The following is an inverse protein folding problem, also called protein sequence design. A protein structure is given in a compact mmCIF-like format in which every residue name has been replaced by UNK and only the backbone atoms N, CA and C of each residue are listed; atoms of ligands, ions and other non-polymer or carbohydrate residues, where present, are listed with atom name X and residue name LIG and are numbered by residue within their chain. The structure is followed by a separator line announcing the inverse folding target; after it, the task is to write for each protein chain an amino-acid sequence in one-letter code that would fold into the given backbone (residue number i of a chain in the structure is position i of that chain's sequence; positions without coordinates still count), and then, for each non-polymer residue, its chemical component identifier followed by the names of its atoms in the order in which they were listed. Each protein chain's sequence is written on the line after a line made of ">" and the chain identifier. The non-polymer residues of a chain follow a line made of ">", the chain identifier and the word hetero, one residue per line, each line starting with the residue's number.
data_IF_402731304804
#
_entry.id   IF_402731304804
#
_cell.length_a   1.000
_cell.length_b   1.000
_cell.length_c   1.000
_cell.angle_alpha   90.00
_cell.angle_beta   90.00
_cell.angle_gamma   90.00
#
_symmetry.space_group_name_H-M   'P 1'
#
loop_
_entity.id
_entity.type
_entity.pdbx_description
1 polymer ?
#
# COMPACT_ATOMS: atom_id res chain seq x y z
N UNK A 1 3.35 2.88 9.14
CA UNK A 1 4.61 2.49 8.36
C UNK A 1 4.62 1.49 7.30
N UNK A 2 4.13 -0.06 7.63
CA UNK A 2 3.98 -0.71 7.11
C UNK A 2 3.74 -0.80 5.20
N UNK A 3 2.25 0.15 5.29
CA UNK A 3 1.56 0.43 4.17
C UNK A 3 2.79 1.29 3.13
N UNK A 4 3.10 2.12 4.14
CA UNK A 4 4.15 3.41 2.95
C UNK A 4 5.48 2.54 2.48
N UNK A 5 6.16 1.98 3.45
CA UNK A 5 7.44 1.40 2.73
C UNK A 5 6.58 0.12 2.12
N UNK A 6 5.62 -0.55 1.67
CA UNK A 6 5.12 -1.12 0.58
C UNK A 6 5.10 -0.37 -0.60
N UNK A 7 3.89 0.49 -0.05
CA UNK A 7 4.08 1.41 -1.80
C UNK A 7 4.98 2.15 -2.28
N UNK A 8 5.82 2.51 -1.35
CA UNK A 8 7.27 2.58 -1.71
C UNK A 8 8.68 1.62 -2.41
N UNK A 9 8.01 0.73 -2.37
CA UNK A 9 8.79 -0.54 -3.00
C UNK A 9 7.71 -0.98 -4.32
N UNK A 10 6.41 -0.57 -4.15
CA UNK A 10 5.54 -1.54 -5.09
C UNK A 10 4.10 -0.67 -4.61
N UNK A 11 4.30 0.59 -6.33
CA UNK A 11 3.10 1.56 -5.88
C UNK A 11 1.65 0.96 -6.43
N UNK A 12 1.57 -0.21 -7.23
CA UNK A 12 0.59 -1.15 -7.21
C UNK A 12 0.56 -2.43 -6.79
N UNK A 13 0.50 -2.40 -4.87
CA UNK A 13 0.40 -4.14 -4.99
C UNK A 13 -0.96 -4.70 -5.05
N UNK A 14 -0.72 -6.17 -4.80
CA UNK A 14 -1.43 -7.20 -4.75
C UNK A 14 -2.17 -7.10 -3.43
N UNK A 15 -3.26 -7.76 -2.85
CA UNK A 15 -4.03 -7.83 -1.61
C UNK A 15 -3.09 -8.61 -0.95
N UNK A 16 -2.21 -10.10 -1.13
CA UNK A 16 -1.22 -10.62 -0.63
C UNK A 16 0.15 -10.10 -0.25
N UNK A 17 0.46 -9.08 -1.05
CA UNK A 17 1.84 -8.64 -0.75
C UNK A 17 1.51 -7.61 0.48
N UNK A 18 0.06 -6.98 0.78
CA UNK A 18 -0.65 -6.15 1.78
C UNK A 18 -0.93 -6.85 2.56
N UNK A 19 -1.56 -7.87 2.63
CA UNK A 19 -1.55 -9.22 3.88
C UNK A 19 -0.23 -9.14 4.51
N UNK A 20 0.67 -9.85 3.67
CA UNK A 20 2.51 -9.81 4.11
C UNK A 20 3.09 -8.69 4.91
N UNK A 21 2.79 -7.89 4.40
CA UNK A 21 3.16 -6.39 5.11
C UNK A 21 2.47 -6.31 6.13
N UNK A 22 1.04 -6.53 6.59
CA UNK A 22 1.06 -6.32 7.91
C UNK A 22 0.81 -7.52 9.14
N UNK A 23 1.42 -8.97 8.82
CA UNK A 23 2.05 -9.77 9.44
C UNK A 23 2.42 -9.46 10.69
N UNK A 24 3.21 -8.60 11.09
CA UNK A 24 4.08 -7.95 12.15
C UNK A 24 3.27 -7.00 12.63
N UNK A 25 2.28 -6.45 11.84
CA UNK A 25 1.47 -5.31 12.72
C UNK A 25 0.43 -5.39 13.86
N UNK A 26 0.35 -5.48 14.95
CA UNK A 26 -0.65 -5.84 15.92
C UNK A 26 -1.81 -4.59 16.29
N UNK A 27 -3.27 -4.86 15.97
CA UNK A 27 -3.93 -3.80 16.21
C UNK A 27 -5.36 -4.60 17.22
N UNK A 28 -5.58 -4.27 18.05
CA UNK A 28 -6.96 -4.53 18.79
C UNK A 28 -7.99 -4.12 18.69
N UNK A 29 -7.78 -2.72 18.03
CA UNK A 29 -9.19 -2.24 18.23
C UNK A 29 -10.30 -2.02 17.22
N UNK A 30 -9.71 -2.52 16.06
CA UNK A 30 -10.75 -2.13 14.39
C UNK A 30 -10.72 -3.29 13.70
N UNK A 31 -9.96 -4.68 14.65
CA UNK A 31 -10.69 -6.21 13.79
C UNK A 31 -9.69 -6.01 12.31
N UNK A 32 -9.17 -5.65 11.62
CA UNK A 32 -8.08 -5.12 11.00
C UNK A 32 -9.12 -5.60 9.44
N UNK A 33 -10.35 -5.43 9.30
CA UNK A 33 -11.08 -5.84 7.81
C UNK A 33 -11.28 -4.04 7.26
N UNK A 34 -11.31 -3.18 8.05
CA UNK A 34 -12.06 -1.90 7.71
C UNK A 34 -10.28 -1.22 7.56
N UNK A 35 -9.12 -1.71 8.01
CA UNK A 35 -7.65 -1.43 7.48
C UNK A 35 -7.50 -1.84 5.98
N UNK A 36 -7.52 -2.98 6.22
CA UNK A 36 -7.68 -3.83 5.21
C UNK A 36 -8.10 -4.09 3.68
N UNK A 37 -9.99 -3.62 4.22
CA UNK A 37 -10.54 -2.49 2.89
C UNK A 37 -10.36 -1.56 2.54
N UNK A 38 -9.61 -0.56 3.51
CA UNK A 38 -9.21 0.76 2.99
C UNK A 38 -7.47 0.87 1.84
N UNK A 39 -7.07 -0.13 2.33
CA UNK A 39 -5.54 -0.29 1.15
C UNK A 39 -6.39 -0.90 0.16
N UNK A 40 -6.90 -1.64 -0.10
CA UNK A 40 -7.47 -2.41 -1.07
C UNK A 40 -7.50 -1.34 -2.04
N UNK A 41 -7.68 0.15 -1.93
CA UNK A 41 -7.70 0.67 -3.12
C UNK A 41 -6.80 0.97 -3.74
N UNK A 42 -5.44 0.78 -3.30
CA UNK A 42 -4.14 0.93 -3.97
C UNK A 42 -4.16 -0.33 -5.21
N UNK A 43 -4.92 -1.32 -4.70
CA UNK A 43 -4.75 -1.91 -5.73
C UNK A 43 -5.27 -2.54 -6.83
N UNK A 44 -5.17 -3.04 -8.03
CA UNK A 44 -5.85 -3.55 -9.13
C UNK A 44 -6.98 -4.29 -8.93
N UNK A 45 -6.88 -5.01 -8.27
CA UNK A 45 -8.23 -5.99 -7.95
C UNK A 45 -9.66 -5.00 -7.24
N UNK A 46 -10.06 -4.16 -8.15
CA UNK A 46 -11.50 -3.74 -7.37
C UNK A 46 -12.66 -4.82 -7.02
N UNK A 47 -11.93 -5.83 -6.64
CA UNK A 47 -13.27 -6.98 -6.26
C UNK A 47 -13.56 -7.39 -5.57
N UNK A 48 -14.45 -6.71 -4.75
CA UNK A 48 -15.10 -5.80 -3.90
C UNK A 48 -16.32 -7.54 -3.03
N UNK A 49 -15.58 -7.59 -1.93
CA UNK A 49 -16.69 -8.83 -1.16
C UNK A 49 -18.32 -7.97 -1.21
N UNK A 50 -18.75 -8.91 -2.12
CA UNK A 50 -20.20 -8.34 -3.01
C UNK A 50 -20.61 -7.88 -4.36
N UNK A 51 -19.25 -8.16 -5.32
CA UNK A 51 -19.53 -7.59 -6.57
C UNK A 51 -18.72 -9.21 -7.50
N UNK A 52 -19.99 -9.53 -8.26
CA UNK A 52 -20.06 -10.87 -9.14
C UNK A 52 -19.15 -12.08 -8.69
N UNK A 53 -20.54 -12.52 -8.64
CA UNK A 53 -20.38 -14.55 -9.15
C UNK A 53 -19.19 -15.40 -8.54
N UNK A 54 -19.15 -15.99 -7.52
CA UNK A 54 -18.64 -17.07 -7.40
C UNK A 54 -19.65 -17.87 -6.58
N UNK A 55 -20.14 -19.30 -6.83
CA UNK A 55 -21.18 -20.12 -6.56
C UNK A 55 -21.36 -20.25 -4.88
N UNK A 56 -20.38 -19.83 -3.76
CA UNK A 56 -20.43 -19.83 -2.47
C UNK A 56 -19.68 -18.33 -1.82
N UNK A 57 -20.50 -17.63 -2.08
CA UNK A 57 -20.15 -16.31 -1.37
C UNK A 57 -20.33 -16.24 0.34
N UNK A 58 -19.79 -15.73 0.78
CA UNK A 58 -20.07 -15.29 1.95
C UNK A 58 -20.89 -13.99 2.47
N UNK A 59 -21.81 -13.99 1.33
CA UNK A 59 -22.35 -12.38 1.94
C UNK A 59 -24.37 -13.04 1.05
N UNK A 60 -25.10 -13.55 1.78
CA UNK A 60 -26.67 -13.30 1.46
C UNK A 60 -27.42 -12.33 1.36
N UNK A 61 -27.22 -11.87 -0.05
CA UNK A 61 -27.42 -10.80 -0.77
C UNK A 61 -28.27 -11.21 -1.27
N UNK A 62 -29.57 -11.12 -1.56
CA UNK A 62 -30.37 -11.58 -2.66
C UNK A 62 -29.70 -11.05 -4.05
N UNK A 63 -29.87 -11.63 -4.92
CA UNK A 63 -29.65 -11.36 -6.29
C UNK A 63 -30.12 -9.90 -6.50
N UNK A 64 -30.19 -8.60 -6.75
CA UNK A 64 -30.12 -7.53 -7.43
C UNK A 64 -28.59 -6.58 -7.86
N UNK A 65 -29.09 -7.11 -9.06
CA UNK A 65 -27.95 -6.56 -9.98
C UNK A 65 -27.16 -4.81 -9.77
N UNK A 66 -26.32 -4.49 -8.91
CA UNK A 66 -26.29 -3.72 -8.52
C UNK A 66 -25.00 -3.10 -9.84
N UNK A 67 -25.53 -2.58 -10.78
CA UNK A 67 -24.73 -1.50 -11.54
C UNK A 67 -24.57 -0.09 -11.27
N UNK A 68 -23.22 0.32 -11.65
CA UNK A 68 -22.52 0.97 -11.06
C UNK A 68 -23.40 2.22 -10.47
N UNK A 69 -22.95 3.04 -9.21
CA UNK A 69 -24.01 4.05 -8.63
C UNK A 69 -23.53 5.52 -9.64
N UNK A 70 -25.16 5.53 -10.90
CA UNK A 70 -25.37 7.09 -11.34
C UNK A 70 -26.53 7.85 -10.05
N UNK A 71 -26.13 8.62 -9.27
CA UNK A 71 -26.98 9.60 -8.59
C UNK A 71 -28.34 9.68 -9.92
N UNK A 72 -29.52 9.39 -9.85
CA UNK A 72 -30.56 10.01 -10.03
C UNK A 72 -31.86 8.70 -9.19
N UNK A 73 -32.85 9.87 -8.42
CA UNK A 73 -33.94 9.67 -8.26
C UNK A 73 -34.47 8.09 -7.66
N UNK A 74 -34.98 7.87 -6.37
CA UNK A 74 -36.05 7.21 -6.04
C UNK A 74 -36.77 5.63 -6.13
N UNK A 75 -37.30 5.38 -5.28
CA UNK A 75 -37.79 4.33 -4.91
C UNK A 75 -37.73 2.99 -5.25
N UNK A 76 -37.43 1.94 -4.69
CA UNK A 76 -38.06 0.58 -3.79
C UNK A 76 -37.31 0.06 -2.08
N UNK A 77 -37.99 -0.32 -2.01
CA UNK A 77 -37.55 -0.66 -0.27
C UNK A 77 -36.56 -1.56 -0.20
N UNK A 78 -35.56 -1.51 -0.15
CA UNK A 78 -34.41 -2.48 -0.04
C UNK A 78 -33.27 -1.57 0.94
N UNK A 79 -33.21 -1.39 2.45
CA UNK A 79 -32.81 -0.33 2.91
C UNK A 79 -31.29 -1.47 3.06
N UNK A 80 -30.48 -1.20 2.41
CA UNK A 80 -29.01 -1.31 1.97
C UNK A 80 -28.45 -0.54 2.35
N UNK A 81 -27.86 -0.59 3.74
CA UNK A 81 -26.66 0.60 4.86
C UNK A 81 -26.07 1.19 3.31
N UNK A 82 -26.22 2.28 3.57
CA UNK A 82 -25.22 3.39 2.80
C UNK A 82 -24.08 2.86 3.35
N UNK A 83 -22.92 3.02 1.83
CA UNK A 83 -21.40 2.85 2.11
C UNK A 83 -21.00 3.63 3.36
N UNK A 84 -20.22 3.16 4.05
CA UNK A 84 -19.16 3.93 5.16
C UNK A 84 -18.07 5.11 4.34
N UNK A 85 -17.71 5.19 3.07
CA UNK A 85 -16.82 5.79 2.82
C UNK A 85 -16.71 6.10 1.41
N UNK A 86 -16.51 6.70 0.51
CA UNK A 86 -16.37 6.79 -0.90
C UNK A 86 -15.10 6.83 -1.23
N UNK A 87 -14.73 5.86 -2.35
CA UNK A 87 -13.23 5.93 -2.66
C UNK A 87 -12.84 6.94 -3.59
N UNK A 88 -13.67 7.46 -4.41
CA UNK A 88 -13.52 8.29 -5.16
C UNK A 88 -13.12 9.66 -4.72
N UNK A 89 -13.20 9.91 -3.48
CA UNK A 89 -12.95 11.21 -2.75
C UNK A 89 -11.51 10.88 -2.33
N UNK A 90 -10.81 9.92 -2.30
CA UNK A 90 -9.53 9.78 -2.05
C UNK A 90 -8.07 10.49 -3.07
N UNK A 91 -7.36 11.02 -2.34
CA UNK A 91 -6.57 11.81 -3.15
C UNK A 91 -5.50 10.49 -3.88
N UNK A 92 -5.28 10.82 -5.25
CA UNK A 92 -4.72 10.05 -5.51
C UNK A 92 -2.74 9.68 -5.28
N UNK A 93 -2.59 8.42 -4.93
CA UNK A 93 -1.04 8.56 -4.68
C UNK A 93 0.02 8.97 -5.74
N UNK A 94 0.54 9.90 -5.84
CA UNK A 94 1.81 10.76 -6.80
C UNK A 94 3.22 10.34 -5.60
N UNK A 95 3.88 9.53 -6.64
CA UNK A 95 5.44 8.61 -6.12
C UNK A 95 6.25 10.09 -6.30
N UNK A 96 5.92 11.53 -7.06
CA UNK A 96 7.36 12.07 -7.03
C UNK A 96 7.06 12.95 -5.54
N UNK A 97 6.00 13.22 -5.12
CA UNK A 97 6.07 14.20 -3.46
C UNK A 97 6.55 13.22 -2.93
N UNK A 98 7.36 12.23 -3.16
CA UNK A 98 7.69 11.71 -1.83
C UNK A 98 9.14 11.85 -0.93
N UNK A 99 9.23 11.42 0.23
CA UNK A 99 10.53 11.94 1.00
C UNK A 99 11.64 11.48 -0.28
N UNK A 100 12.52 12.55 -0.51
CA UNK A 100 13.92 12.97 -1.12
C UNK A 100 14.88 11.45 0.09
N UNK A 101 15.66 10.94 -0.49
CA UNK A 101 16.76 10.34 0.11
C UNK A 101 17.73 11.42 0.66
N UNK A 102 17.94 11.42 1.69
CA UNK A 102 19.12 11.99 2.32
C UNK A 102 20.40 12.52 1.47
N UNK A 103 20.70 13.36 0.81
CA UNK A 103 21.63 13.80 -0.14
C UNK A 103 23.43 13.62 0.57
N UNK A 104 23.14 13.88 1.48
CA UNK A 104 24.84 13.30 2.82
C UNK A 104 25.15 11.79 2.35
N UNK A 105 23.88 11.24 2.88
CA UNK A 105 24.01 9.76 2.81
C UNK A 105 24.51 9.07 1.48
N UNK A 106 23.88 9.56 -0.05
CA UNK A 106 24.48 9.38 -0.63
C UNK A 106 25.68 9.80 -1.36
N UNK A 107 26.80 10.93 -0.71
CA UNK A 107 28.22 10.72 -0.85
C UNK A 107 29.00 9.97 -0.17
N UNK A 108 28.64 9.94 1.14
CA UNK A 108 29.38 8.58 2.08
C UNK A 108 29.15 7.49 1.54
N UNK A 109 28.57 6.36 0.82
CA UNK A 109 28.89 5.78 0.11
C UNK A 109 29.75 5.68 -1.20
N UNK A 110 29.67 6.88 -1.85
CA UNK A 110 30.61 6.74 -3.17
C UNK A 110 31.89 6.95 -2.60
N UNK A 111 32.13 7.89 -1.26
CA UNK A 111 33.63 8.23 -0.64
C UNK A 111 33.85 7.02 0.18
N UNK A 112 33.11 5.85 0.97
CA UNK A 112 33.62 4.61 1.11
C UNK A 112 33.48 3.51 -0.07
N UNK A 113 32.87 3.70 -1.41
CA UNK A 113 33.51 2.34 -2.18
C UNK A 113 34.97 2.86 -2.83
N UNK A 114 35.08 4.31 -2.91
CA UNK A 114 36.46 4.78 -3.57
C UNK A 114 37.37 4.19 -2.58
N UNK A 115 37.35 4.53 -1.26
CA UNK A 115 38.24 4.55 -0.07
C UNK A 115 38.22 2.62 -0.20
N UNK A 116 37.00 2.02 -0.61
CA UNK A 116 37.02 0.70 -0.48
C UNK A 116 38.23 0.16 -1.34
N UNK A 117 38.14 0.82 -2.92
CA UNK A 117 38.67 0.60 -4.00
C UNK A 117 40.29 0.68 -4.15
N UNK A 118 40.34 2.01 -3.13
CA UNK A 118 41.99 2.06 -2.82
C UNK A 118 42.47 1.02 -1.64
N UNK A 119 41.69 0.46 -0.77
CA UNK A 119 42.18 -0.32 -0.25
C UNK A 119 42.71 -2.20 -0.33
N UNK A 120 42.68 -2.09 -1.56
CA UNK A 120 43.60 -3.51 -2.22
C UNK A 120 45.60 -2.90 -2.17
N UNK A 121 45.59 -2.12 -2.35
CA UNK A 121 47.25 -1.66 -2.08
C UNK A 121 47.57 -0.82 -1.14
N UNK A 122 48.25 -0.52 -0.27
CA UNK A 122 49.76 0.20 0.28
C UNK A 122 49.08 0.90 1.66
N UNK A 123 49.20 0.53 2.75
CA UNK A 123 49.32 1.68 3.52
C UNK A 123 50.85 2.35 3.57
N UNK A 124 51.37 3.57 3.82
CA UNK A 124 52.51 3.96 4.22
C UNK A 124 52.10 4.16 6.00
N UNK A 125 52.31 3.93 6.77
CA UNK A 125 53.18 4.23 8.02
C UNK A 125 53.89 5.40 7.93
N UNK A 126 53.95 6.43 8.51
CA UNK A 126 54.67 7.14 9.44
C UNK A 126 55.87 6.86 9.85
N UNK A 127 57.13 6.67 9.20
CA UNK A 127 58.50 6.51 10.22
C UNK A 127 58.70 8.01 11.25
N UNK A 128 58.79 7.56 12.53
CA UNK A 128 59.14 8.50 12.91
C UNK A 128 60.89 8.02 13.65
N UNK A 129 61.13 9.17 12.62
CA UNK A 129 62.63 9.72 13.16
C UNK A 129 62.80 10.94 12.64
#
# INVERSE_FOLDING_TARGET
>A
MSMYALLRNNPTPRMADIEEAFQGNLCRCTGYRPILEGYKTFTKERSCCGGKGMENGCCMTNRVETKGYTDESANSTSVLPAPLYNPADFLPLDPTQEIIFPPELMVDTLTHQYTRGLNTNTYPYPSLY
#
